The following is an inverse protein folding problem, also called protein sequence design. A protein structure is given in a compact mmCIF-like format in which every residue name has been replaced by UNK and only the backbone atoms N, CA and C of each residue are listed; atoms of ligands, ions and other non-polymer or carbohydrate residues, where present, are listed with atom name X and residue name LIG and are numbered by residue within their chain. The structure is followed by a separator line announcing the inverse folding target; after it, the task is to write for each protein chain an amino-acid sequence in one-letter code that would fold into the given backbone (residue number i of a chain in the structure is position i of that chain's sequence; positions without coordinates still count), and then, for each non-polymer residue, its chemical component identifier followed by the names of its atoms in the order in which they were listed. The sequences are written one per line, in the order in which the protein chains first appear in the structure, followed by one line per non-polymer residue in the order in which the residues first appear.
data_IF_694603768738
#
_entry.id   IF_694603768738
#
_cell.length_a   1.000
_cell.length_b   1.000
_cell.length_c   1.000
_cell.angle_alpha   90.00
_cell.angle_beta   90.00
_cell.angle_gamma   90.00
#
_symmetry.space_group_name_H-M   'P 1'
#
loop_
_entity.id
_entity.type
_entity.pdbx_description
1 polymer ?
#
# COMPACT_ATOMS: atom_id res chain seq x y z
N UNK A 1 -0.74 -8.00 -12.67
CA UNK A 1 -1.02 -6.91 -13.01
C UNK A 1 -2.03 -6.03 -12.89
N UNK A 2 -1.77 -4.46 -13.00
CA UNK A 2 -3.24 -3.49 -12.11
C UNK A 2 -4.05 -3.24 -12.87
N UNK A 3 -4.84 -3.96 -14.31
CA UNK A 3 -5.29 -3.56 -14.43
C UNK A 3 -6.50 -4.58 -15.48
N UNK A 4 -7.34 -4.01 -16.04
CA UNK A 4 -8.80 -5.09 -16.74
C UNK A 4 -8.47 -5.77 -18.39
N UNK A 5 -9.40 -6.63 -18.33
CA UNK A 5 -8.69 -7.32 -19.56
C UNK A 5 -9.21 -6.19 -20.93
N UNK A 6 -9.59 -5.21 -20.99
CA UNK A 6 -9.40 -4.30 -21.85
C UNK A 6 -7.95 -2.95 -21.32
N UNK A 7 -7.27 -3.46 -20.72
CA UNK A 7 -5.77 -2.87 -20.50
C UNK A 7 -6.20 -1.63 -19.62
N UNK A 8 -7.26 -1.41 -19.29
CA UNK A 8 -7.56 0.09 -18.49
C UNK A 8 -7.16 -0.53 -16.99
N UNK A 9 -6.82 0.50 -16.42
CA UNK A 9 -6.25 0.38 -14.93
C UNK A 9 -7.64 0.39 -13.89
N UNK A 10 -7.39 -1.04 -13.05
CA UNK A 10 -8.75 -1.53 -11.83
C UNK A 10 -8.12 -0.47 -10.92
N UNK A 11 -8.86 1.35 -11.30
CA UNK A 11 -8.62 2.21 -9.88
C UNK A 11 -10.27 2.00 -9.11
N UNK A 12 -9.45 2.28 -7.27
CA UNK A 12 -10.67 2.06 -6.48
C UNK A 12 -10.07 4.13 -6.41
N UNK A 13 -11.10 4.52 -6.53
CA UNK A 13 -11.14 5.93 -5.92
C UNK A 13 -11.67 6.08 -4.38
N UNK A 14 -10.97 6.38 -3.48
CA UNK A 14 -11.89 6.20 -2.29
C UNK A 14 -12.76 8.03 -1.89
N UNK A 15 -12.22 8.55 -2.08
CA UNK A 15 -13.14 9.77 -1.60
C UNK A 15 -14.63 9.82 -2.69
N UNK A 16 -15.18 9.30 -3.47
CA UNK A 16 -16.16 9.04 -4.08
C UNK A 16 -16.97 8.18 -2.91
N UNK A 17 -16.68 6.96 -2.44
CA UNK A 17 -16.84 5.86 -1.65
C UNK A 17 -17.13 6.86 -0.15
N UNK A 18 -16.61 7.47 0.32
CA UNK A 18 -16.64 8.33 2.05
C UNK A 18 -18.14 9.30 1.85
N UNK A 19 -18.06 9.80 0.67
CA UNK A 19 -18.96 11.13 -0.08
C UNK A 19 -20.32 10.11 -0.21
N UNK A 20 -20.21 9.05 -0.62
CA UNK A 20 -21.40 8.07 -1.22
C UNK A 20 -22.37 8.00 0.44
N UNK A 21 -21.37 7.66 1.31
CA UNK A 21 -21.27 7.14 2.32
C UNK A 21 -21.72 7.71 3.55
N UNK A 22 -22.10 9.37 2.91
CA UNK A 22 -21.91 10.41 3.65
C UNK A 22 -20.94 10.61 4.58
N UNK A 23 -19.74 10.42 4.17
CA UNK A 23 -18.82 11.70 5.09
C UNK A 23 -18.60 13.25 4.52
N UNK A 24 -18.33 14.09 4.93
CA UNK A 24 -18.14 15.06 4.88
C UNK A 24 -16.84 15.67 5.28
N UNK A 25 -16.10 15.24 6.24
CA UNK A 25 -14.71 15.70 6.43
C UNK A 25 -13.83 14.69 6.98
N UNK A 26 -13.09 14.26 5.77
CA UNK A 26 -12.08 13.34 5.67
C UNK A 26 -10.62 13.66 4.45
N UNK A 27 -9.48 13.13 4.83
CA UNK A 27 -8.37 13.32 3.71
C UNK A 27 -8.27 11.91 3.14
N UNK A 28 -7.96 11.87 2.32
CA UNK A 28 -7.16 10.35 1.44
C UNK A 28 -6.02 11.13 0.86
N UNK A 29 -4.77 10.20 1.68
CA UNK A 29 -3.12 10.37 1.01
C UNK A 29 -3.28 9.37 0.53
N UNK A 30 -2.24 9.45 -0.54
CA UNK A 30 -1.68 8.57 -2.11
C UNK A 30 -0.55 8.51 -1.39
N UNK A 31 0.58 7.90 -0.37
CA UNK A 31 1.62 8.14 0.21
C UNK A 31 3.12 7.66 -1.30
N UNK A 32 2.65 7.21 -2.27
CA UNK A 32 3.27 6.65 -3.29
C UNK A 32 4.50 7.53 -3.78
N UNK A 33 3.70 8.46 -4.20
CA UNK A 33 4.34 9.66 -4.63
C UNK A 33 4.22 11.27 -4.08
N UNK A 34 4.79 12.01 -4.46
CA UNK A 34 4.45 13.58 -3.97
C UNK A 34 2.90 14.09 -4.59
N UNK A 35 2.80 15.02 -3.33
CA UNK A 35 1.13 15.36 -3.50
C UNK A 35 0.75 15.93 -4.64
N UNK A 36 1.93 16.75 -5.31
CA UNK A 36 1.26 17.30 -6.94
C UNK A 36 1.99 16.48 -8.34
N UNK A 37 1.76 15.27 -7.72
CA UNK A 37 1.95 14.33 -9.04
C UNK A 37 0.27 14.07 -9.24
N UNK A 38 0.09 14.58 -10.64
CA UNK A 38 -1.41 14.28 -11.12
C UNK A 38 -1.62 13.08 -11.58
N UNK A 39 -0.53 12.58 -12.67
CA UNK A 39 -0.63 11.87 -13.67
C UNK A 39 -0.91 10.19 -13.01
N UNK A 40 -1.20 9.36 -13.50
CA UNK A 40 -0.73 7.82 -13.35
C UNK A 40 -0.26 7.27 -12.34
N UNK A 41 0.90 7.63 -12.11
CA UNK A 41 2.47 7.78 -11.10
C UNK A 41 1.80 7.90 -9.63
N UNK A 42 0.69 8.27 -9.47
CA UNK A 42 0.55 8.81 -7.85
C UNK A 42 -1.00 7.30 -7.84
N UNK A 43 -1.04 6.29 -8.47
CA UNK A 43 -1.62 5.41 -7.86
C UNK A 43 -1.45 3.76 -7.68
N UNK A 44 -1.23 4.10 -6.00
CA UNK A 44 -0.61 2.50 -5.38
C UNK A 44 -1.58 1.60 -4.91
N UNK A 45 -0.65 0.55 -4.23
CA UNK A 45 -1.75 -0.45 -3.68
C UNK A 45 -1.70 -0.57 -2.09
N UNK A 46 -1.59 1.50 -1.44
CA UNK A 46 -1.57 1.69 -0.39
C UNK A 46 -2.02 3.06 -0.56
N UNK A 47 -2.62 3.48 0.36
CA UNK A 47 -3.75 4.67 0.59
C UNK A 47 -3.73 4.78 2.47
N UNK A 48 -3.57 6.24 2.82
CA UNK A 48 -3.78 5.97 4.54
C UNK A 48 -5.07 7.14 4.68
N UNK A 49 -6.45 7.47 4.97
CA UNK A 49 -6.92 8.18 5.26
C UNK A 49 -7.29 8.79 6.89
N UNK A 50 -7.48 10.15 6.59
CA UNK A 50 -7.26 10.69 7.99
C UNK A 50 -9.22 11.45 8.45
N UNK A 51 -9.57 11.38 9.19
CA UNK A 51 -10.94 11.62 9.79
C UNK A 51 -10.87 12.32 10.53
N UNK A 52 -11.90 13.38 10.76
CA UNK A 52 -11.57 14.49 11.55
C UNK A 52 -12.61 13.98 12.66
N UNK A 53 -13.50 13.15 12.64
CA UNK A 53 -14.80 13.04 13.56
C UNK A 53 -14.79 11.68 14.01
N UNK A 54 -14.37 10.99 15.24
CA UNK A 54 -14.02 9.81 15.76
C UNK A 54 -15.41 8.98 15.30
N UNK A 55 -16.67 9.57 15.30
CA UNK A 55 -17.81 8.97 14.78
C UNK A 55 -18.20 8.17 13.63
N UNK A 56 -16.89 8.91 12.61
CA UNK A 56 -17.01 8.30 11.62
C UNK A 56 -16.40 7.13 10.60
N UNK A 57 -15.44 6.70 12.11
CA UNK A 57 -14.22 5.46 11.65
C UNK A 57 -15.37 4.01 11.34
N UNK A 58 -16.60 4.13 12.24
CA UNK A 58 -17.23 2.84 11.63
C UNK A 58 -17.41 2.88 10.40
N UNK A 59 -18.30 4.15 9.94
CA UNK A 59 -19.23 4.10 8.55
C UNK A 59 -17.74 4.60 7.53
N UNK A 60 -16.52 5.14 7.95
CA UNK A 60 -15.54 4.75 6.79
C UNK A 60 -15.36 3.71 6.83
N UNK A 61 -15.23 2.94 7.56
CA UNK A 61 -14.82 0.75 7.56
C UNK A 61 -15.66 0.34 6.48
N UNK A 62 -17.62 0.86 6.63
CA UNK A 62 -17.95 0.07 6.26
C UNK A 62 -18.20 0.58 4.58
N UNK A 63 -17.98 1.52 4.52
CA UNK A 63 -18.24 2.16 3.19
C UNK A 63 -17.00 1.69 2.47
N UNK A 64 -15.81 0.93 2.83
CA UNK A 64 -14.98 -0.22 2.02
C UNK A 64 -15.27 -2.02 2.22
N UNK A 65 -16.65 -1.79 3.23
CA UNK A 65 -16.33 -3.18 3.12
C UNK A 65 -17.09 -4.35 1.92
N UNK A 66 -16.63 -4.89 1.48
CA UNK A 66 -17.22 -5.60 0.30
C UNK A 66 -16.87 -4.96 -1.33
N UNK A 67 -16.03 -3.84 -1.13
CA UNK A 67 -15.49 -3.09 -2.37
C UNK A 67 -14.61 -3.79 -2.76
N UNK A 68 -14.59 -4.57 -4.26
CA UNK A 68 -14.21 -5.42 -5.07
C UNK A 68 -11.91 -4.77 -5.19
N UNK A 69 -11.66 -5.36 -4.68
CA UNK A 69 -9.76 -5.07 -4.95
C UNK A 69 -9.88 -4.48 -3.59
N UNK A 70 -10.21 -4.17 -2.72
CA UNK A 70 -9.70 -3.75 -1.65
C UNK A 70 -9.36 -4.53 -0.30
N UNK A 71 -8.32 -5.31 -0.18
CA UNK A 71 -8.11 -6.52 0.06
C UNK A 71 -7.79 -6.57 2.01
N UNK A 72 -7.11 -4.87 2.39
CA UNK A 72 -7.89 -4.64 3.72
C UNK A 72 -7.77 -3.10 4.18
N UNK A 73 -8.29 -3.34 5.06
CA UNK A 73 -9.06 -1.76 5.87
C UNK A 73 -8.66 -1.96 7.42
N UNK A 74 -7.54 -1.07 7.92
CA UNK A 74 -6.95 -1.01 8.84
C UNK A 74 -7.17 -0.19 9.43
N UNK A 75 -7.28 -0.09 11.57
CA UNK A 75 -7.18 1.37 12.01
C UNK A 75 -5.88 1.57 12.45
N UNK A 76 -5.69 3.01 12.34
CA UNK A 76 -3.92 3.10 13.04
C UNK A 76 -3.33 2.09 13.80
N UNK A 77 -3.92 1.74 15.11
CA UNK A 77 -3.40 0.86 15.94
C UNK A 77 -3.35 -0.42 14.89
N UNK A 78 -3.54 -0.95 14.16
CA UNK A 78 -3.61 -2.25 13.79
C UNK A 78 -2.74 -2.45 12.93
N UNK A 79 -2.36 -1.27 11.72
CA UNK A 79 -1.60 -1.11 10.69
C UNK A 79 0.02 -0.62 11.57
N UNK A 80 -0.30 0.22 12.83
CA UNK A 80 1.58 0.60 13.25
C UNK A 80 1.75 -0.92 14.02
N UNK A 81 0.98 -1.67 14.21
CA UNK A 81 1.62 -2.85 15.27
C UNK A 81 1.85 -3.77 14.24
N UNK A 82 0.61 -3.86 13.03
CA UNK A 82 1.06 -5.23 12.14
C UNK A 82 2.54 -4.71 11.01
N UNK A 83 2.41 -3.66 10.79
CA UNK A 83 3.28 -3.19 9.40
C UNK A 83 4.85 -2.36 10.18
N UNK A 84 4.82 -2.24 11.31
CA UNK A 84 5.87 -1.32 12.41
C UNK A 84 5.83 0.01 11.52
N UNK A 85 5.12 0.96 11.60
CA UNK A 85 4.77 2.25 11.23
C UNK A 85 4.58 3.11 12.46
N UNK A 86 4.95 4.26 12.50
CA UNK A 86 5.23 5.32 12.97
C UNK A 86 3.49 5.71 13.45
N UNK A 87 2.92 5.58 14.26
CA UNK A 87 1.49 6.46 14.32
C UNK A 87 1.49 7.47 14.68
N UNK A 88 2.28 8.57 14.62
CA UNK A 88 2.19 9.90 14.48
C UNK A 88 1.97 9.87 12.91
N UNK A 89 2.60 9.23 11.72
CA UNK A 89 2.44 10.00 10.73
C UNK A 89 1.70 8.92 9.61
N UNK A 90 0.91 8.54 10.31
CA UNK A 90 -0.18 7.80 9.51
C UNK A 90 -1.83 7.70 9.69
N UNK A 91 -2.30 7.75 8.97
CA UNK A 91 -4.17 8.57 9.03
C UNK A 91 -4.74 7.58 10.57
N UNK A 92 -5.96 7.80 10.25
CA UNK A 92 -7.24 6.93 11.48
C UNK A 92 -7.06 5.50 10.71
N UNK A 93 -7.32 5.76 9.19
CA UNK A 93 -7.27 4.48 8.61
C UNK A 93 -6.19 4.32 7.46
N UNK A 94 -5.86 2.43 7.52
CA UNK A 94 -4.86 2.31 6.36
C UNK A 94 -5.95 1.69 5.37
N UNK A 95 -5.69 1.81 4.25
CA UNK A 95 -6.42 0.45 2.55
C UNK A 95 -5.41 0.46 2.00
N UNK A 96 -5.35 -1.06 2.03
CA UNK A 96 -4.77 -1.76 1.11
C UNK A 96 -5.37 -2.64 0.12
N UNK A 97 -5.01 -2.53 -1.26
CA UNK A 97 -5.69 -2.98 -2.68
C UNK A 97 -4.93 -4.85 -2.99
N UNK A 98 -5.31 -5.09 -3.59
CA UNK A 98 -5.46 -6.20 -3.78
C UNK A 98 -4.55 -6.34 -5.07
N UNK A 99 -3.39 -7.13 -5.40
CA UNK A 99 -2.44 -7.05 -6.54
C UNK A 99 -2.78 -6.71 -7.97
N UNK A 100 -4.26 -6.28 -8.23
CA UNK A 100 -4.49 -6.41 -9.69
C UNK A 100 -5.33 -5.19 -9.64
N UNK A 101 -5.24 -4.16 -8.22
CA UNK A 101 -5.99 -2.75 -8.22
C UNK A 101 -5.03 -2.24 -7.81
N UNK A 102 -5.53 -1.14 -7.86
CA UNK A 102 -4.98 0.64 -7.56
C UNK A 102 -5.67 1.34 -6.27
N UNK A 103 -4.87 2.21 -5.51
CA UNK A 103 -6.05 3.06 -4.66
C UNK A 103 -5.75 4.37 -5.49
N UNK A 104 -6.99 5.33 -5.71
CA UNK A 104 -7.06 6.90 -6.05
C UNK A 104 -7.93 7.51 -4.96
N UNK A 105 -7.42 9.04 -5.15
CA UNK A 105 -8.43 9.59 -4.54
C UNK A 105 -9.66 10.08 -5.19
N UNK A 106 -9.74 10.57 -6.02
CA UNK A 106 -10.93 10.95 -6.68
C UNK A 106 -10.54 10.92 -7.99
N UNK A 107 -11.52 10.97 -9.02
CA UNK A 107 -11.17 10.09 -10.73
C UNK A 107 -10.82 12.04 -11.44
N UNK A 108 -11.32 12.97 -10.93
CA UNK A 108 -10.67 13.99 -11.43
C UNK A 108 -9.15 14.71 -11.30
N UNK A 109 -8.89 13.81 -9.82
CA UNK A 109 -7.41 13.88 -9.32
C UNK A 109 -6.32 13.21 -10.02
N UNK A 110 -6.76 12.47 -11.01
CA UNK A 110 -5.93 11.80 -11.62
C UNK A 110 -5.80 11.79 -13.20
N UNK A 111 -4.87 12.30 -13.92
CA UNK A 111 -4.67 12.21 -14.90
C UNK A 111 -3.89 10.80 -16.07
N UNK A 112 -5.14 10.25 -16.83
CA UNK A 112 -4.85 9.15 -17.04
C UNK A 112 -4.26 9.15 -18.16
N UNK A 113 -4.31 9.97 -18.75
CA UNK A 113 -4.45 10.00 -20.54
C UNK A 113 -2.78 9.67 -20.92
N UNK A 114 -1.76 10.30 -20.18
CA UNK A 114 -0.25 9.81 -20.47
C UNK A 114 0.11 8.18 -20.45
N UNK A 115 -1.34 7.42 -19.83
CA UNK A 115 -1.05 6.07 -19.61
C UNK A 115 -0.74 5.20 -21.28
N UNK A 116 0.61 4.72 -22.22
CA UNK A 116 0.31 4.70 -22.89
C UNK A 116 0.44 2.62 -22.95
N UNK A 117 1.02 2.56 -21.72
CA UNK A 117 0.93 0.56 -21.21
C UNK A 117 0.34 0.10 -20.25
N UNK A 118 -0.22 -0.92 -20.31
CA UNK A 118 -0.90 -1.24 -18.90
C UNK A 118 -0.31 -0.74 -17.32
N UNK A 119 -1.08 -0.66 -16.74
CA UNK A 119 -0.44 0.04 -15.48
C UNK A 119 0.52 -0.92 -14.74
N UNK A 120 1.48 -0.40 -14.09
CA UNK A 120 2.08 -1.69 -13.37
C UNK A 120 2.19 -0.51 -11.84
N UNK A 121 2.22 -0.91 -11.06
CA UNK A 121 2.47 -0.04 -9.41
C UNK A 121 2.80 -1.40 -8.81
N UNK A 122 2.99 -0.79 -7.58
CA UNK A 122 3.23 -1.37 -6.12
C UNK A 122 2.55 -0.53 -5.23
N UNK A 123 3.24 -1.38 -3.70
CA UNK A 123 2.77 -0.55 -2.24
C UNK A 123 1.65 -1.45 -1.54
N UNK A 124 1.18 -2.32 -2.40
CA UNK A 124 -0.02 -3.95 -2.12
C UNK A 124 1.12 -4.24 -0.96
N UNK A 125 0.07 -5.62 -0.28
CA UNK A 125 1.21 -7.14 0.09
C UNK A 125 1.21 -7.12 -1.03
N UNK A 126 0.77 -7.45 -2.02
CA UNK A 126 1.00 -8.63 -3.53
C UNK A 126 2.60 -8.16 -3.64
N UNK A 127 2.99 -7.14 -3.71
CA UNK A 127 4.76 -6.65 -3.72
C UNK A 127 5.72 -6.76 -3.21
N UNK A 128 4.95 -7.55 -1.63
CA UNK A 128 6.16 -7.13 -0.40
C UNK A 128 7.16 -8.09 -0.53
N UNK A 129 6.59 -9.30 -0.97
CA UNK A 129 7.78 -10.75 -1.21
C UNK A 129 8.76 -9.99 -2.47
N UNK A 130 10.26 -9.96 -2.03
CA UNK A 130 11.31 -9.88 -2.84
C UNK A 130 12.66 -10.53 -2.60
N UNK A 131 13.45 -10.99 -3.51
CA UNK A 131 14.75 -11.64 -3.73
C UNK A 131 15.47 -11.53 -2.28
N UNK A 132 15.84 -12.33 -1.81
CA UNK A 132 17.16 -11.80 -0.55
C UNK A 132 17.94 -13.14 -1.33
N UNK A 133 19.31 -12.38 -1.80
CA UNK A 133 20.25 -13.25 -2.44
C UNK A 133 21.55 -12.91 -1.72
N UNK A 134 22.50 -13.81 -1.17
CA UNK A 134 23.60 -14.09 -0.87
C UNK A 134 24.37 -14.50 -1.57
N UNK A 135 25.98 -14.14 -1.87
CA UNK A 135 26.88 -15.00 -2.80
C UNK A 135 27.73 -15.95 -1.40
N UNK A 136 27.37 -16.60 -0.35
CA UNK A 136 28.15 -17.20 0.65
C UNK A 136 26.95 -17.82 1.23
N UNK A 137 27.25 -19.17 1.61
CA UNK A 137 26.53 -19.78 2.91
C UNK A 137 26.17 -19.17 4.31
N UNK A 138 24.65 -18.63 4.47
CA UNK A 138 24.44 -18.60 5.73
C UNK A 138 24.20 -19.48 6.79
N UNK A 139 24.68 -19.07 8.15
CA UNK A 139 23.81 -20.21 9.04
C UNK A 139 23.01 -21.06 9.23
N UNK A 140 22.60 -21.64 9.33
CA UNK A 140 21.35 -22.61 9.67
C UNK A 140 20.44 -22.48 10.31
N UNK A 141 20.13 -21.56 11.53
CA UNK A 141 19.74 -20.81 12.60
C UNK A 141 19.20 -19.39 11.70
N UNK A 142 19.78 -18.60 11.05
CA UNK A 142 19.50 -17.66 10.45
C UNK A 142 18.28 -17.78 9.73
N UNK A 143 17.23 -17.63 10.52
CA UNK A 143 15.81 -17.56 9.68
C UNK A 143 15.20 -15.81 9.99
N UNK A 144 14.07 -15.55 9.36
CA UNK A 144 13.08 -14.61 9.59
C UNK A 144 13.72 -13.22 8.88
N UNK A 145 13.32 -13.49 7.11
CA UNK A 145 13.93 -12.42 6.60
C UNK A 145 13.48 -11.46 5.73
N UNK A 146 13.21 -10.49 6.32
CA UNK A 146 13.30 -9.07 6.10
C UNK A 146 14.46 -7.83 5.20
N UNK A 147 13.80 -7.24 3.85
CA UNK A 147 14.74 -6.71 2.76
C UNK A 147 15.76 -5.92 3.65
N UNK A 148 15.50 -5.06 4.93
CA UNK A 148 16.46 -4.61 5.47
C UNK A 148 17.42 -5.55 6.33
N UNK A 149 17.48 -6.68 6.59
CA UNK A 149 17.82 -7.48 7.52
C UNK A 149 19.21 -8.07 6.75
N UNK A 150 19.27 -7.47 5.07
CA UNK A 150 20.67 -8.09 4.48
C UNK A 150 21.65 -7.81 5.20
N UNK A 151 22.17 -6.62 5.87
CA UNK A 151 23.16 -6.39 6.58
C UNK A 151 23.37 -7.32 7.59
N UNK A 152 22.68 -7.73 8.57
CA UNK A 152 22.64 -8.41 9.76
C UNK A 152 23.28 -10.01 9.32
N UNK A 153 22.42 -10.41 7.79
CA UNK A 153 22.99 -11.47 7.51
C UNK A 153 24.37 -11.94 6.97
N UNK A 154 24.61 -10.68 5.97
CA UNK A 154 26.13 -10.56 5.37
C UNK A 154 26.88 -10.34 6.62
N UNK A 155 26.83 -9.84 7.41
CA UNK A 155 28.13 -9.43 8.72
C UNK A 155 27.72 -10.45 9.62
N UNK A 156 27.10 -10.93 9.83
CA UNK A 156 27.34 -11.09 11.27
C UNK A 156 26.55 -13.58 10.97
N UNK A 157 25.87 -13.64 10.10
CA UNK A 157 25.70 -15.04 9.62
C UNK A 157 25.83 -15.76 8.28
N UNK A 158 27.21 -14.83 7.59
CA UNK A 158 27.69 -15.74 6.30
C UNK A 158 29.14 -16.56 7.00
N UNK A 159 29.09 -18.17 6.61
CA UNK A 159 30.05 -18.92 7.20
C UNK A 159 31.07 -18.39 6.50
N UNK A 160 32.41 -18.39 7.40
CA UNK A 160 33.55 -18.26 6.65
C UNK A 160 34.07 -19.23 5.96
N UNK A 161 34.78 -19.64 4.62
CA UNK A 161 35.17 -20.34 4.29
C UNK A 161 36.71 -20.64 5.04
N UNK A 162 36.72 -21.82 5.47
CA UNK A 162 38.14 -22.02 5.82
C UNK A 162 39.18 -22.13 4.89
N UNK A 163 39.84 -21.49 4.69
CA UNK A 163 41.35 -21.10 4.28
C UNK A 163 42.43 -21.45 4.82
#
# INVERSE_FOLDING_TARGET
AKHGSAGEPNVIYLEPLFVQAGLSDFRVILPITDPYVVHHGALGGFATVYLESQSDHARAREALDGVTGVEKVLTRNEACELFGLPSDRIGDLVVISTGDHVLGSAPEKHDLSGLKDPLRSHGGLSEQRVPFIVNRRLEADATGRRNFDIFNHTLNHVVEDDS
#
